data_IF_118346281827
#
_entry.id   IF_118346281827
#
_cell.length_a   1.000
_cell.length_b   1.000
_cell.length_c   1.000
_cell.angle_alpha   90.00
_cell.angle_beta   90.00
_cell.angle_gamma   90.00
#
_symmetry.space_group_name_H-M   'P 1'
#
loop_
_entity.id
_entity.type
_entity.pdbx_description
1 polymer ?
#
# COMPACT_ATOMS: atom_id res chain seq x y z
N UNK A 1 24.37 -24.66 78.80
CA UNK A 1 23.38 -23.47 78.01
C UNK A 1 23.02 -23.68 76.58
N UNK A 2 22.40 -24.13 76.26
CA UNK A 2 21.85 -24.03 74.82
C UNK A 2 21.97 -23.03 74.59
N UNK A 3 22.74 -22.03 73.93
CA UNK A 3 22.51 -20.38 73.36
C UNK A 3 21.09 -20.13 72.97
N UNK A 4 19.99 -19.93 72.98
CA UNK A 4 19.20 -19.05 72.65
C UNK A 4 19.62 -17.79 72.17
N UNK A 5 19.20 -17.96 70.49
CA UNK A 5 20.16 -16.59 69.62
C UNK A 5 18.32 -15.61 69.65
N UNK A 6 19.13 -14.26 69.72
CA UNK A 6 18.44 -13.33 70.25
C UNK A 6 17.56 -12.51 68.91
N UNK A 7 18.64 -12.98 67.99
CA UNK A 7 18.42 -11.93 65.89
C UNK A 7 19.13 -12.87 65.18
N UNK A 8 18.72 -12.91 64.15
CA UNK A 8 19.85 -13.12 62.84
C UNK A 8 20.48 -11.90 62.36
N UNK A 9 21.56 -12.32 61.69
CA UNK A 9 22.34 -11.12 60.73
C UNK A 9 22.20 -11.84 59.65
N UNK A 10 21.93 -11.01 58.91
CA UNK A 10 22.23 -11.64 57.32
C UNK A 10 22.78 -10.56 56.70
N UNK A 11 23.91 -10.88 55.72
CA UNK A 11 24.94 -10.41 54.63
C UNK A 11 24.60 -11.02 53.38
N UNK A 12 24.41 -9.94 53.05
CA UNK A 12 24.10 -9.74 51.22
C UNK A 12 25.34 -9.01 50.51
N UNK A 13 25.79 -9.39 49.35
CA UNK A 13 26.73 -8.57 48.60
C UNK A 13 25.71 -6.88 48.17
N UNK A 14 26.08 -5.90 48.39
CA UNK A 14 25.78 -4.68 47.94
C UNK A 14 24.57 -4.74 46.76
N UNK A 15 25.09 -4.98 45.67
CA UNK A 15 25.37 -5.33 43.90
C UNK A 15 25.19 -6.77 43.57
N UNK A 16 24.27 -6.96 43.24
CA UNK A 16 24.40 -8.23 42.25
C UNK A 16 23.90 -8.35 40.64
N UNK A 17 24.00 -9.36 40.39
CA UNK A 17 23.78 -8.94 38.73
C UNK A 17 22.24 -9.83 38.51
N UNK A 18 21.51 -10.00 37.67
CA UNK A 18 20.66 -10.63 37.44
C UNK A 18 20.54 -12.05 36.92
N UNK A 19 20.19 -13.02 36.99
CA UNK A 19 20.36 -14.51 37.34
C UNK A 19 22.04 -14.52 37.43
N UNK A 20 22.47 -14.19 38.52
CA UNK A 20 23.57 -14.16 38.68
C UNK A 20 23.62 -15.00 40.26
N UNK A 21 23.81 -15.70 40.63
CA UNK A 21 24.41 -16.55 42.16
C UNK A 21 24.61 -15.82 43.05
N UNK A 22 24.44 -15.57 44.17
CA UNK A 22 25.35 -14.55 44.94
C UNK A 22 25.57 -15.26 46.60
N UNK A 23 26.33 -14.75 47.39
CA UNK A 23 25.96 -15.63 48.94
C UNK A 23 25.31 -14.45 49.65
N UNK A 24 24.49 -15.48 50.58
CA UNK A 24 23.53 -15.17 51.61
C UNK A 24 24.48 -15.63 52.72
N UNK A 25 24.87 -14.93 53.83
CA UNK A 25 25.70 -15.49 55.22
C UNK A 25 24.52 -15.17 56.03
N UNK A 26 23.96 -16.39 57.01
CA UNK A 26 23.32 -15.91 57.90
C UNK A 26 24.17 -16.74 59.52
N UNK A 27 23.84 -15.01 60.25
CA UNK A 27 24.33 -15.27 61.68
C UNK A 27 23.61 -15.60 62.56
N UNK A 28 23.34 -16.34 63.37
CA UNK A 28 22.86 -16.59 64.80
C UNK A 28 23.33 -15.59 65.43
N UNK A 29 22.65 -14.49 66.42
CA UNK A 29 23.17 -13.47 67.35
C UNK A 29 23.00 -13.99 68.85
N UNK A 30 23.69 -13.87 69.45
CA UNK A 30 23.43 -14.00 71.28
C UNK A 30 22.49 -12.57 71.34
N UNK A 31 21.58 -12.32 72.52
CA UNK A 31 21.35 -10.63 72.91
C UNK A 31 21.98 -9.87 73.33
N UNK A 32 23.93 -10.21 73.48
CA UNK A 32 24.49 -9.03 73.84
C UNK A 32 25.50 -9.03 72.36
N UNK A 33 25.07 -9.66 70.86
CA UNK A 33 25.65 -9.60 69.92
C UNK A 33 27.23 -10.39 69.47
N UNK A 34 27.54 -11.39 70.67
CA UNK A 34 28.13 -13.00 70.15
C UNK A 34 27.53 -13.70 69.16
N UNK A 35 28.20 -14.60 68.10
CA UNK A 35 27.55 -15.43 67.59
C UNK A 35 27.17 -16.30 68.70
N UNK A 36 25.82 -16.98 68.38
CA UNK A 36 25.38 -18.53 69.08
C UNK A 36 25.96 -19.46 68.39
N UNK A 37 26.79 -19.95 68.85
CA UNK A 37 27.35 -20.98 68.26
C UNK A 37 27.12 -22.80 68.44
N UNK A 38 26.11 -22.37 69.70
CA UNK A 38 24.94 -23.63 69.79
C UNK A 38 23.53 -23.75 68.61
N UNK A 39 23.27 -22.29 68.70
CA UNK A 39 22.28 -22.42 67.52
C UNK A 39 21.76 -23.28 66.44
N UNK A 40 20.98 -24.08 66.13
CA UNK A 40 21.01 -25.22 64.81
C UNK A 40 20.06 -25.19 64.41
N UNK A 41 19.30 -23.94 64.57
CA UNK A 41 17.58 -23.59 64.04
C UNK A 41 17.90 -23.60 62.34
N UNK A 42 16.57 -24.33 62.25
CA UNK A 42 16.37 -24.15 60.89
C UNK A 42 15.92 -22.52 60.06
N UNK A 43 16.84 -22.21 58.81
CA UNK A 43 16.38 -20.71 58.51
C UNK A 43 15.53 -21.07 57.10
N UNK A 44 14.47 -20.43 56.94
CA UNK A 44 13.40 -20.40 55.71
C UNK A 44 13.96 -19.00 54.31
N UNK A 45 13.85 -18.79 53.58
CA UNK A 45 14.20 -17.87 52.39
C UNK A 45 13.32 -17.33 51.59
N UNK A 46 12.80 -15.78 51.69
CA UNK A 46 11.92 -15.67 51.25
C UNK A 46 12.75 -14.25 50.15
N UNK A 47 11.81 -13.85 48.97
CA UNK A 47 12.23 -12.28 48.51
C UNK A 47 11.23 -11.94 47.91
N UNK A 48 11.45 -10.30 47.45
CA UNK A 48 10.43 -9.67 47.31
C UNK A 48 10.84 -9.40 45.42
N UNK A 49 11.83 -10.36 45.29
CA UNK A 49 11.68 -10.92 43.18
C UNK A 49 10.21 -11.93 43.30
N UNK A 50 9.58 -12.31 42.67
CA UNK A 50 8.59 -12.96 42.53
C UNK A 50 8.62 -13.19 40.58
N UNK A 51 9.63 -12.87 40.31
CA UNK A 51 9.99 -12.99 38.30
C UNK A 51 10.51 -14.88 38.17
N UNK A 52 10.08 -15.31 37.38
CA UNK A 52 10.26 -16.52 36.93
C UNK A 52 11.85 -17.34 36.68
N UNK A 53 12.40 -18.21 37.63
CA UNK A 53 14.06 -17.70 37.54
C UNK A 53 14.87 -17.65 38.91
N UNK A 54 13.61 -16.59 39.73
CA UNK A 54 14.35 -16.37 41.11
C UNK A 54 14.59 -18.08 41.78
N UNK A 55 15.80 -18.42 42.62
CA UNK A 55 16.67 -19.65 43.19
C UNK A 55 17.10 -19.22 44.42
N UNK A 56 16.04 -19.56 45.78
CA UNK A 56 16.26 -19.01 46.91
C UNK A 56 16.31 -20.67 47.64
N UNK A 57 17.47 -20.40 48.49
CA UNK A 57 18.16 -21.47 49.27
C UNK A 57 16.87 -22.69 49.54
N UNK A 58 17.09 -23.71 49.69
CA UNK A 58 16.38 -24.34 50.14
C UNK A 58 16.60 -24.24 52.03
N UNK A 59 15.36 -24.71 52.55
CA UNK A 59 15.18 -24.58 54.32
C UNK A 59 17.04 -25.32 54.82
N UNK A 60 17.15 -24.97 55.89
CA UNK A 60 18.60 -24.77 56.10
C UNK A 60 18.82 -25.19 57.62
N UNK A 61 19.66 -26.13 58.23
CA UNK A 61 19.69 -26.02 59.70
C UNK A 61 21.19 -25.26 59.50
N UNK A 62 21.11 -24.06 60.72
CA UNK A 62 22.49 -23.36 60.75
C UNK A 62 23.96 -24.37 61.41
N UNK A 63 24.80 -24.36 60.96
CA UNK A 63 25.75 -25.04 61.96
C UNK A 63 26.65 -24.08 62.85
N UNK A 64 26.86 -24.32 63.84
CA UNK A 64 27.53 -23.22 65.51
C UNK A 64 27.26 -21.74 64.81
N UNK A 65 25.87 -21.64 64.86
CA UNK A 65 25.14 -20.15 64.93
C UNK A 65 25.20 -19.87 63.60
N UNK A 66 25.70 -20.46 62.32
CA UNK A 66 26.26 -20.06 61.38
C UNK A 66 25.67 -20.80 59.94
N UNK A 67 25.47 -19.60 58.61
CA UNK A 67 25.22 -20.62 57.54
C UNK A 67 25.55 -19.39 56.13
N UNK A 68 26.03 -20.07 55.10
CA UNK A 68 26.42 -19.37 54.09
C UNK A 68 25.34 -20.48 52.58
N UNK A 69 24.96 -19.73 52.39
CA UNK A 69 23.66 -19.97 51.26
C UNK A 69 24.20 -19.22 49.74
N UNK A 70 23.28 -19.78 48.66
CA UNK A 70 23.28 -19.01 47.45
C UNK A 70 22.01 -18.70 46.92
N UNK A 71 21.59 -17.51 47.01
CA UNK A 71 20.46 -17.11 46.03
C UNK A 71 20.36 -16.49 44.60
N UNK A 72 20.12 -16.28 43.72
CA UNK A 72 19.73 -15.78 42.75
C UNK A 72 18.67 -15.15 42.63
N UNK A 73 18.39 -14.24 42.14
CA UNK A 73 17.58 -12.62 41.70
C UNK A 73 17.59 -12.31 40.68
N UNK A 74 16.15 -12.18 39.87
CA UNK A 74 16.73 -11.88 37.85
C UNK A 74 15.61 -10.80 38.03
N UNK A 75 15.24 -10.01 38.79
CA UNK A 75 14.56 -8.62 38.55
C UNK A 75 15.25 -7.51 38.91
N UNK A 76 15.96 -6.59 37.99
CA UNK A 76 16.60 -5.56 38.25
C UNK A 76 16.07 -4.26 38.77
N UNK A 77 16.65 -3.73 40.17
CA UNK A 77 16.30 -2.87 40.69
C UNK A 77 16.45 -3.47 42.00
N UNK A 78 16.46 -2.64 43.20
CA UNK A 78 16.07 -2.71 44.56
C UNK A 78 15.46 -4.22 44.92
N UNK A 79 16.21 -5.24 45.32
CA UNK A 79 15.22 -6.71 46.01
C UNK A 79 15.19 -6.80 47.27
N UNK A 80 14.81 -7.42 48.06
CA UNK A 80 15.02 -8.09 49.21
C UNK A 80 15.05 -9.58 49.36
N UNK A 81 15.76 -9.89 50.20
CA UNK A 81 15.97 -11.30 50.66
C UNK A 81 16.04 -10.98 52.30
N UNK A 82 14.82 -12.33 52.69
CA UNK A 82 14.48 -12.30 54.12
C UNK A 82 14.90 -13.57 54.47
N UNK A 83 15.69 -13.97 55.96
CA UNK A 83 15.98 -14.79 56.42
C UNK A 83 14.75 -14.98 58.01
N UNK A 84 14.19 -16.32 57.50
CA UNK A 84 13.19 -16.40 58.81
C UNK A 84 13.65 -17.54 58.88
N UNK A 85 13.26 -17.60 61.01
CA UNK A 85 13.82 -18.85 61.91
C UNK A 85 12.23 -18.76 62.28
N UNK A 86 10.66 -19.73 61.85
CA UNK A 86 9.79 -19.70 62.22
C UNK A 86 9.59 -20.13 63.49
N UNK A 87 10.38 -21.40 63.97
CA UNK A 87 9.99 -21.89 65.02
C UNK A 87 10.74 -20.98 66.34
N UNK A 88 11.66 -20.29 65.93
CA UNK A 88 12.17 -19.39 67.07
C UNK A 88 11.46 -17.48 66.91
N UNK A 89 10.70 -17.52 66.05
CA UNK A 89 10.31 -16.15 65.57
C UNK A 89 11.55 -15.26 65.41
N UNK A 90 12.51 -15.64 64.83
CA UNK A 90 13.38 -14.83 64.07
C UNK A 90 13.26 -14.52 62.87
N UNK A 91 13.69 -12.75 62.38
CA UNK A 91 13.42 -13.19 60.53
C UNK A 91 14.29 -11.37 60.78
N UNK A 92 14.90 -11.34 59.63
CA UNK A 92 16.12 -10.30 59.44
C UNK A 92 15.50 -10.15 57.77
N UNK A 93 15.52 -9.03 57.40
CA UNK A 93 15.39 -8.79 55.63
C UNK A 93 16.89 -7.67 55.40
N UNK A 94 16.87 -7.81 54.65
CA UNK A 94 18.23 -7.29 54.09
C UNK A 94 17.86 -6.55 52.18
N UNK A 95 18.31 -5.53 51.56
CA UNK A 95 18.13 -5.01 50.66
C UNK A 95 19.42 -5.72 49.76
N UNK A 96 19.24 -5.84 48.51
CA UNK A 96 20.36 -5.79 47.22
C UNK A 96 20.24 -5.56 46.40
N UNK A 97 21.15 -4.18 45.73
CA UNK A 97 20.80 -4.29 44.60
C UNK A 97 20.90 -4.98 43.27
N UNK A 98 20.19 -5.54 42.56
CA UNK A 98 20.23 -5.99 41.10
C UNK A 98 20.38 -5.58 40.32
N UNK A 99 21.74 -6.04 39.47
CA UNK A 99 21.63 -4.71 37.90
C UNK A 99 21.01 -5.61 36.68
N UNK A 100 20.95 -5.22 36.07
CA UNK A 100 20.33 -6.21 34.81
C UNK A 100 21.63 -7.22 34.18
N UNK A 101 21.33 -8.18 33.33
CA UNK A 101 22.62 -8.72 32.25
C UNK A 101 22.47 -8.28 31.51
N UNK A 102 23.67 -8.91 30.71
CA UNK A 102 24.22 -8.07 29.37
C UNK A 102 22.77 -7.78 28.34
N UNK A 103 22.74 -6.99 28.25
CA UNK A 103 21.11 -7.34 27.10
C UNK A 103 21.53 -8.25 25.57
N UNK A 104 20.41 -8.87 25.45
CA UNK A 104 20.10 -9.71 24.51
C UNK A 104 19.29 -9.42 23.17
N UNK A 105 18.81 -8.50 23.94
CA UNK A 105 17.46 -7.99 22.57
C UNK A 105 17.44 -6.40 22.62
N UNK A 106 17.24 -5.92 21.76
CA UNK A 106 16.49 -4.45 21.68
C UNK A 106 15.17 -4.44 21.69
N UNK A 107 14.27 -3.59 22.52
CA UNK A 107 12.68 -3.92 22.36
C UNK A 107 12.65 -2.28 22.18
N UNK A 108 11.70 -2.26 20.45
CA UNK A 108 11.43 -1.18 20.04
C UNK A 108 9.62 -0.70 20.63
N UNK A 109 9.45 0.35 20.99
CA UNK A 109 8.20 0.69 21.18
C UNK A 109 7.13 2.09 20.72
N UNK A 110 6.54 2.19 19.91
CA UNK A 110 5.37 3.73 20.17
C UNK A 110 4.82 3.43 20.05
N UNK A 111 3.52 4.45 20.27
CA UNK A 111 2.74 4.51 20.42
C UNK A 111 1.67 5.59 19.59
N UNK A 112 2.49 5.73 18.82
CA UNK A 112 2.16 6.81 17.60
C UNK A 112 1.35 6.42 16.31
N UNK A 113 0.30 6.64 15.66
CA UNK A 113 -0.17 6.49 14.64
C UNK A 113 0.21 7.09 12.97
N UNK A 114 1.51 6.82 12.65
CA UNK A 114 2.15 7.68 11.97
C UNK A 114 1.63 7.77 10.32
N UNK A 115 1.38 9.06 10.19
CA UNK A 115 0.99 9.27 8.45
C UNK A 115 2.14 9.63 7.31
N UNK A 116 2.31 9.05 6.53
CA UNK A 116 2.66 9.25 5.11
C UNK A 116 3.29 10.57 5.31
N UNK A 117 4.81 10.30 5.38
CA UNK A 117 5.84 11.51 4.91
C UNK A 117 6.00 12.68 6.52
N UNK A 118 5.12 12.00 7.53
CA UNK A 118 5.15 12.96 8.77
C UNK A 118 6.04 12.10 9.62
N UNK A 119 6.87 12.97 10.46
CA UNK A 119 8.03 12.33 11.90
C UNK A 119 6.74 11.34 12.77
N UNK A 120 7.55 11.05 13.33
CA UNK A 120 6.82 10.11 14.93
C UNK A 120 8.14 9.86 15.35
N UNK A 121 7.70 9.88 16.64
CA UNK A 121 8.79 9.01 17.88
C UNK A 121 8.62 8.21 18.35
N UNK A 122 9.51 7.19 18.31
CA UNK A 122 9.51 5.55 18.96
C UNK A 122 11.05 5.74 20.04
N UNK A 123 10.47 4.31 21.21
CA UNK A 123 11.47 4.50 21.94
C UNK A 123 12.43 3.10 21.77
N UNK A 124 14.04 2.78 22.55
CA UNK A 124 14.35 1.82 21.93
C UNK A 124 15.01 1.18 23.41
N UNK A 125 14.86 0.09 24.10
CA UNK A 125 15.41 0.00 24.65
C UNK A 125 16.32 -1.32 24.59
N UNK A 126 17.70 -1.21 25.59
CA UNK A 126 18.69 -2.91 25.17
C UNK A 126 17.94 -3.86 26.98
N UNK A 127 17.60 -4.83 26.45
CA UNK A 127 17.10 -5.51 27.67
C UNK A 127 17.87 -6.85 27.58
N UNK A 128 18.36 -7.66 28.81
CA UNK A 128 18.37 -8.96 29.02
C UNK A 128 17.22 -10.11 28.57
N UNK A 129 17.59 -11.40 28.98
CA UNK A 129 16.89 -12.40 28.48
C UNK A 129 15.79 -12.58 29.45
N UNK A 130 16.12 -11.81 30.79
CA UNK A 130 14.76 -11.45 31.76
C UNK A 130 13.57 -10.51 31.51
N UNK A 131 14.14 -9.42 30.42
CA UNK A 131 13.99 -8.55 29.94
C UNK A 131 13.54 -7.26 31.16
N UNK A 132 14.98 -7.15 31.69
CA UNK A 132 15.73 -6.07 32.49
C UNK A 132 16.13 -5.36 31.28
N UNK A 133 16.12 -3.56 31.38
CA UNK A 133 16.86 -2.80 31.10
C UNK A 133 18.31 -3.38 32.04
N UNK A 134 19.46 -3.15 30.42
CA UNK A 134 20.61 -3.41 30.92
C UNK A 134 21.35 -1.53 30.64
N UNK A 135 21.00 -0.86 32.39
CA UNK A 135 21.40 0.63 32.00
C UNK A 135 22.89 0.77 31.65
N UNK A 136 24.30 -0.78 31.65
CA UNK A 136 25.44 -0.26 31.33
C UNK A 136 25.46 -0.53 29.89
N UNK A 137 24.11 -0.53 28.91
CA UNK A 137 24.51 -0.75 27.69
C UNK A 137 24.57 0.28 26.82
N UNK A 138 25.87 1.05 26.46
CA UNK A 138 26.43 1.88 25.23
C UNK A 138 26.10 1.21 23.86
N UNK A 139 26.08 0.15 23.23
CA UNK A 139 26.26 -0.37 22.06
C UNK A 139 26.03 0.60 20.82
N UNK A 140 26.33 0.77 19.67
CA UNK A 140 25.39 1.71 18.44
C UNK A 140 24.55 1.20 18.03
N UNK A 141 23.57 1.28 17.51
CA UNK A 141 22.30 0.56 17.33
C UNK A 141 22.34 1.33 15.35
N UNK A 142 22.06 0.13 14.52
CA UNK A 142 21.80 0.82 13.31
C UNK A 142 20.41 0.51 12.87
N UNK A 143 19.47 0.97 11.93
CA UNK A 143 18.21 1.49 11.47
C UNK A 143 18.22 0.89 10.13
N UNK A 144 17.22 0.00 10.06
CA UNK A 144 16.57 -0.12 8.45
C UNK A 144 15.15 -0.29 8.97
N UNK A 145 14.36 -0.46 6.87
CA UNK A 145 12.58 -0.52 7.93
C UNK A 145 12.61 -1.09 6.48
N UNK A 146 11.16 -1.62 6.38
CA UNK A 146 10.75 -2.32 5.36
C UNK A 146 10.29 -1.46 3.97
N UNK A 147 9.66 -0.19 4.64
CA UNK A 147 9.60 1.30 3.62
C UNK A 147 10.98 1.58 2.88
N UNK A 148 11.34 0.94 1.68
CA UNK A 148 12.03 1.78 0.78
C UNK A 148 11.48 2.72 -0.18
N UNK A 149 10.51 3.45 0.02
CA UNK A 149 10.07 4.31 -0.51
C UNK A 149 11.23 5.72 -0.61
N UNK A 150 11.58 6.25 -1.88
CA UNK A 150 12.06 7.83 -1.93
C UNK A 150 11.04 8.51 -0.53
N UNK A 151 12.08 9.12 0.14
CA UNK A 151 11.85 9.83 1.51
C UNK A 151 11.45 9.21 2.78
N UNK A 152 12.00 8.32 3.08
CA UNK A 152 11.88 7.72 4.12
C UNK A 152 13.09 8.13 4.55
N UNK A 153 12.85 8.36 6.46
CA UNK A 153 13.85 9.09 7.09
C UNK A 153 13.84 8.39 8.33
N UNK A 154 14.89 7.58 8.38
CA UNK A 154 15.60 6.86 9.82
C UNK A 154 16.39 7.45 10.28
N UNK A 155 16.51 7.09 11.69
CA UNK A 155 17.69 7.65 12.45
C UNK A 155 19.03 7.37 12.16
N UNK A 156 20.08 8.14 12.47
CA UNK A 156 21.58 7.57 12.11
C UNK A 156 21.80 6.53 13.30
N UNK A 157 23.04 5.89 12.82
CA UNK A 157 23.03 5.06 14.08
C UNK A 157 23.88 5.65 15.04
N UNK A 158 22.94 5.28 16.24
CA UNK A 158 22.69 5.62 17.57
C UNK A 158 23.55 4.94 18.80
N UNK A 159 24.09 5.61 19.31
CA UNK A 159 25.00 5.25 20.52
C UNK A 159 23.67 5.12 21.92
N UNK A 160 23.14 3.97 22.32
CA UNK A 160 22.24 4.24 23.63
C UNK A 160 22.88 4.64 24.61
N UNK A 161 21.92 5.58 25.74
CA UNK A 161 22.65 5.84 27.07
C UNK A 161 21.78 5.54 27.64
N UNK A 162 22.58 4.59 28.89
CA UNK A 162 21.35 3.96 29.71
C UNK A 162 20.84 2.88 29.36
N UNK A 163 21.29 2.35 28.44
CA UNK A 163 20.66 1.28 27.45
C UNK A 163 19.44 1.63 26.71
N UNK A 164 19.14 2.99 26.46
CA UNK A 164 18.28 3.29 25.91
C UNK A 164 17.96 4.68 25.14
N UNK A 165 16.97 5.09 24.43
CA UNK A 165 16.94 5.76 22.98
C UNK A 165 15.36 6.41 23.15
N UNK A 166 14.75 7.85 22.96
CA UNK A 166 14.02 8.35 22.33
C UNK A 166 14.72 8.75 20.78
N UNK A 167 13.84 8.36 19.91
CA UNK A 167 14.24 8.22 18.10
C UNK A 167 12.98 9.00 17.48
N UNK A 168 13.29 9.39 16.48
CA UNK A 168 12.16 9.64 15.31
C UNK A 168 12.10 9.16 14.07
N UNK A 169 11.17 8.89 13.61
CA UNK A 169 11.78 8.08 11.95
C UNK A 169 10.28 8.81 11.28
N UNK A 170 10.38 9.12 9.92
CA UNK A 170 9.71 9.06 8.93
C UNK A 170 9.11 8.15 7.73
N UNK A 171 8.25 7.37 7.66
CA UNK A 171 7.79 6.48 6.49
C UNK A 171 6.45 6.41 6.03
N UNK A 172 7.09 6.68 4.43
CA UNK A 172 6.28 6.70 3.69
C UNK A 172 5.16 6.19 2.40
N UNK A 173 5.19 5.06 2.81
CA UNK A 173 4.52 4.10 2.25
C UNK A 173 3.60 3.48 3.10
N UNK A 174 2.20 3.73 2.53
CA UNK A 174 1.13 3.37 3.59
C UNK A 174 1.34 1.79 3.91
N UNK A 175 0.13 0.96 5.05
CA UNK A 175 0.04 0.15 5.50
C UNK A 175 1.46 -0.38 6.05
N UNK A 176 1.18 -1.38 6.78
CA UNK A 176 2.16 -2.44 7.39
C UNK A 176 3.42 -2.17 7.20
N UNK A 177 4.32 -1.65 7.78
CA UNK A 177 5.85 -1.42 8.04
C UNK A 177 6.75 -1.30 9.26
N UNK A 178 7.69 -1.88 9.08
CA UNK A 178 8.69 -2.32 10.34
C UNK A 178 10.11 -1.02 10.13
N UNK A 179 9.94 -0.94 11.56
CA UNK A 179 11.84 -0.38 11.69
C UNK A 179 12.74 -1.50 12.59
N UNK A 180 14.09 -1.72 11.95
CA UNK A 180 14.50 -3.14 12.89
C UNK A 180 15.69 -2.29 13.10
N UNK A 181 16.02 -2.59 14.64
CA UNK A 181 17.24 -1.71 15.14
C UNK A 181 18.03 -3.22 15.40
N UNK A 182 19.50 -3.35 15.10
CA UNK A 182 20.34 -3.70 15.02
C UNK A 182 21.89 -3.29 15.82
N UNK A 183 22.25 -3.97 16.15
CA UNK A 183 23.59 -3.22 17.41
C UNK A 183 25.06 -3.53 16.21
N UNK A 184 25.38 -2.65 15.98
CA UNK A 184 26.41 -2.89 14.53
C UNK A 184 28.04 -3.56 15.35
N UNK A 185 28.27 -4.23 16.56
CA UNK A 185 29.13 -4.97 16.80
C UNK A 185 28.52 -6.48 16.96
N UNK A 186 27.59 -6.47 17.93
CA UNK A 186 26.66 -7.28 18.18
C UNK A 186 25.85 -7.67 17.59
N UNK A 187 25.69 -8.23 15.64
CA UNK A 187 24.03 -8.22 15.00
C UNK A 187 23.46 -9.37 16.27
N UNK A 188 23.63 -10.05 16.47
CA UNK A 188 22.72 -10.41 17.14
C UNK A 188 21.29 -9.75 18.51
N UNK A 189 21.76 -8.65 18.67
CA UNK A 189 21.18 -7.77 19.50
C UNK A 189 20.53 -6.74 18.92
N UNK A 190 19.15 -7.02 18.34
CA UNK A 190 18.39 -6.65 17.47
C UNK A 190 16.64 -6.90 17.58
N UNK A 191 16.06 -5.81 17.33
CA UNK A 191 14.68 -5.38 17.70
C UNK A 191 13.82 -5.21 16.48
N UNK A 192 12.53 -5.34 16.47
CA UNK A 192 11.57 -4.89 15.52
C UNK A 192 10.51 -4.16 16.11
N UNK A 193 10.17 -2.75 15.64
CA UNK A 193 9.08 -1.99 15.63
C UNK A 193 8.29 -2.44 15.02
N UNK A 194 6.93 -2.77 14.66
CA UNK A 194 6.04 -2.95 13.72
C UNK A 194 4.93 -1.61 13.80
N UNK A 195 4.78 -1.11 12.85
CA UNK A 195 3.96 -0.42 12.44
C UNK A 195 2.47 -0.24 11.38
N UNK A 196 1.61 0.75 11.32
CA UNK A 196 0.43 0.70 10.37
C UNK A 196 0.54 2.00 9.98
N UNK A 197 1.52 2.46 9.12
CA UNK A 197 1.13 4.23 8.36
C UNK A 197 0.26 3.95 7.69
N UNK A 198 -0.23 5.13 8.16
CA UNK A 198 -1.75 6.13 7.21
C UNK A 198 -1.14 6.43 5.95
N UNK A 199 -1.82 6.79 4.66
CA UNK A 199 -1.93 7.59 3.86
C UNK A 199 -1.78 8.76 4.03
N UNK A 200 -0.90 10.23 3.64
CA UNK A 200 -1.39 11.08 3.65
C UNK A 200 -2.39 12.07 3.23
N UNK A 201 -3.40 13.34 3.37
CA UNK A 201 -4.69 13.40 2.73
C UNK A 201 -4.37 13.38 1.09
N UNK A 202 -5.30 12.84 0.36
CA UNK A 202 -5.33 12.78 -0.79
C UNK A 202 -5.13 13.78 -1.77
N UNK A 203 -4.06 14.18 -2.54
CA UNK A 203 -3.78 15.24 -3.41
C UNK A 203 -4.24 15.24 -5.18
N UNK A 204 -4.70 14.12 -5.47
CA UNK A 204 -4.55 13.81 -6.86
C UNK A 204 -5.91 12.49 -6.38
N UNK A 205 -6.81 12.56 -7.68
CA UNK A 205 -7.43 11.47 -8.33
C UNK A 205 -6.52 10.57 -9.22
N UNK A 206 -6.73 8.98 -9.27
CA UNK A 206 -5.68 8.45 -10.39
C UNK A 206 -7.47 7.30 -10.72
N UNK A 207 -7.03 7.89 -12.21
CA UNK A 207 -8.26 7.12 -12.87
C UNK A 207 -8.03 6.23 -13.87
N UNK A 208 -8.73 4.90 -13.88
CA UNK A 208 -7.90 3.39 -14.46
C UNK A 208 -8.72 2.62 -15.36
N UNK A 209 -8.73 2.78 -16.50
CA UNK A 209 -9.34 1.30 -17.06
C UNK A 209 -8.62 0.32 -17.69
N UNK A 210 -8.87 -0.94 -18.02
CA UNK A 210 -8.48 -1.85 -18.84
C UNK A 210 -9.17 -1.86 -20.47
N UNK A 211 -9.95 -1.48 -20.13
CA UNK A 211 -11.26 -1.04 -21.50
C UNK A 211 -10.70 -0.83 -22.64
N UNK A 212 -10.90 -1.40 -23.83
CA UNK A 212 -10.97 -0.63 -25.29
C UNK A 212 -12.20 -0.12 -25.75
N UNK A 213 -13.12 1.31 -25.15
CA UNK A 213 -14.39 0.91 -24.90
C UNK A 213 -14.90 1.37 -26.78
N UNK A 214 -16.04 0.31 -27.27
CA UNK A 214 -16.82 0.82 -28.23
C UNK A 214 -17.77 2.26 -28.26
N UNK A 215 -18.11 2.71 -29.31
CA UNK A 215 -18.58 3.66 -29.34
C UNK A 215 -20.85 3.35 -28.77
N UNK A 216 -21.06 4.10 -27.98
CA UNK A 216 -22.24 3.95 -27.67
C UNK A 216 -22.14 2.19 -26.51
N UNK A 217 -21.35 1.74 -26.57
CA UNK A 217 -21.05 0.79 -24.88
C UNK A 217 -20.84 0.98 -24.12
N UNK A 218 -21.19 0.70 -23.01
CA UNK A 218 -20.66 0.82 -21.37
C UNK A 218 -19.62 0.63 -20.99
N UNK A 219 -18.33 0.76 -20.32
CA UNK A 219 -16.73 0.24 -19.91
C UNK A 219 -16.79 0.65 -18.39
N UNK A 220 -16.46 -0.16 -17.64
CA UNK A 220 -16.07 0.13 -16.59
C UNK A 220 -14.66 1.00 -16.08
N UNK A 221 -14.68 1.73 -15.09
CA UNK A 221 -13.36 2.48 -15.14
C UNK A 221 -13.05 2.43 -13.32
N UNK A 222 -12.46 2.74 -12.51
CA UNK A 222 -11.75 2.96 -11.49
C UNK A 222 -11.06 3.97 -11.18
N UNK A 223 -11.26 4.59 -9.59
CA UNK A 223 -11.35 5.93 -9.25
C UNK A 223 -10.54 5.75 -8.25
N UNK A 224 -9.50 5.90 -7.55
CA UNK A 224 -8.44 5.86 -6.59
C UNK A 224 -8.08 7.40 -6.10
N UNK A 225 -8.37 7.52 -4.82
CA UNK A 225 -7.90 9.10 -4.11
C UNK A 225 -6.44 8.68 -4.00
N UNK A 226 -5.64 9.47 -3.92
CA UNK A 226 -4.24 9.09 -3.65
C UNK A 226 -3.57 10.57 -2.82
N UNK A 227 -2.52 10.12 -1.89
CA UNK A 227 -1.74 11.40 -2.17
C UNK A 227 -0.46 11.44 -2.66
N UNK A 228 0.36 12.37 -2.16
CA UNK A 228 1.41 13.05 -3.36
C UNK A 228 2.54 11.92 -3.52
N UNK A 229 2.87 10.99 -2.72
CA UNK A 229 3.38 9.35 -2.30
C UNK A 229 2.86 8.74 -3.32
N UNK A 230 2.14 8.39 -3.76
CA UNK A 230 0.88 7.72 -4.59
C UNK A 230 -0.08 6.32 -3.63
N UNK A 231 0.20 6.73 -2.64
CA UNK A 231 -0.68 5.88 -1.37
C UNK A 231 -2.02 6.15 -2.06
N UNK A 232 -2.81 5.12 -1.54
CA UNK A 232 -4.31 4.97 -0.92
C UNK A 232 -4.61 5.87 -0.15
N UNK A 233 -4.95 7.07 0.17
CA UNK A 233 -5.76 7.81 0.91
C UNK A 233 -7.08 6.60 1.20
N UNK A 234 -7.41 5.47 2.30
CA UNK A 234 -8.38 5.11 2.76
C UNK A 234 -9.42 5.73 3.38
N UNK A 235 -8.72 6.97 4.25
CA UNK A 235 -9.97 8.14 5.14
C UNK A 235 -10.91 8.69 3.94
N UNK A 236 -9.84 9.17 3.00
CA UNK A 236 -10.73 9.80 1.61
C UNK A 236 -12.34 9.57 1.19
N UNK A 237 -13.26 10.27 1.89
CA UNK A 237 -14.84 10.12 1.69
C UNK A 237 -15.14 11.09 0.99
N UNK A 238 -14.46 11.81 -0.08
CA UNK A 238 -14.69 12.96 -1.01
C UNK A 238 -15.93 12.40 -2.17
N UNK A 239 -16.75 13.60 -2.68
CA UNK A 239 -17.65 13.17 -3.85
C UNK A 239 -17.06 13.75 -5.05
N UNK A 240 -17.04 12.98 -5.99
CA UNK A 240 -16.31 13.62 -7.01
C UNK A 240 -17.35 13.59 -8.48
N UNK A 241 -17.13 14.59 -9.00
CA UNK A 241 -17.98 14.79 -10.12
C UNK A 241 -17.51 14.55 -11.51
N UNK A 242 -17.88 14.13 -12.56
CA UNK A 242 -17.34 13.54 -13.88
C UNK A 242 -17.56 14.29 -14.78
N UNK A 243 -16.65 14.75 -16.06
CA UNK A 243 -16.52 15.47 -17.02
C UNK A 243 -16.16 14.22 -18.41
N UNK A 244 -16.10 14.71 -19.28
CA UNK A 244 -15.76 14.45 -20.53
C UNK A 244 -15.75 15.06 -21.84
N UNK A 245 -14.55 14.57 -22.63
CA UNK A 245 -13.84 15.43 -23.58
C UNK A 245 -15.02 15.23 -24.80
N UNK A 246 -15.80 13.79 -24.36
CA UNK A 246 -16.50 13.76 -25.56
C UNK A 246 -18.23 14.21 -25.04
N UNK A 247 -18.47 15.01 -26.33
CA UNK A 247 -19.38 15.71 -26.16
C UNK A 247 -20.58 15.47 -27.30
N UNK A 248 -20.65 14.17 -27.14
CA UNK A 248 -21.94 13.96 -28.37
C UNK A 248 -22.94 13.76 -27.34
N UNK A 249 -24.19 14.04 -28.48
CA UNK A 249 -25.21 13.40 -28.12
C UNK A 249 -25.31 11.91 -27.38
N UNK A 250 -25.58 11.56 -26.10
CA UNK A 250 -25.87 9.93 -25.87
C UNK A 250 -24.73 9.94 -24.74
N UNK A 251 -23.54 10.60 -24.63
CA UNK A 251 -22.62 10.75 -23.73
C UNK A 251 -23.23 10.46 -22.26
N UNK A 252 -23.11 9.15 -22.06
CA UNK A 252 -23.71 8.88 -19.84
C UNK A 252 -22.33 8.31 -19.37
N UNK A 253 -22.31 9.73 -18.07
CA UNK A 253 -21.28 9.76 -17.09
C UNK A 253 -21.95 9.26 -15.81
N UNK A 254 -21.26 8.84 -15.13
CA UNK A 254 -21.73 8.55 -13.68
C UNK A 254 -22.13 10.04 -12.84
N UNK A 255 -23.12 9.72 -12.26
CA UNK A 255 -23.63 10.88 -11.38
C UNK A 255 -22.60 11.16 -9.87
N UNK A 256 -22.26 12.17 -9.49
CA UNK A 256 -21.83 12.37 -8.49
C UNK A 256 -21.39 11.32 -7.69
N UNK A 257 -20.38 10.63 -7.10
CA UNK A 257 -19.94 9.45 -6.50
C UNK A 257 -19.25 10.15 -5.35
N UNK A 258 -19.46 9.67 -3.99
CA UNK A 258 -18.91 9.63 -2.38
C UNK A 258 -17.72 8.42 -2.91
N UNK A 259 -16.30 7.75 -2.77
CA UNK A 259 -15.46 6.94 -2.94
C UNK A 259 -15.34 6.72 -1.14
N UNK A 260 -15.26 5.03 -1.05
CA UNK A 260 -15.41 4.55 -0.27
C UNK A 260 -14.28 4.02 -0.02
N UNK A 261 -13.33 3.62 1.31
CA UNK A 261 -11.89 3.58 1.41
C UNK A 261 -10.76 4.27 0.05
N UNK A 262 -11.48 5.47 -0.27
CA UNK A 262 -10.63 6.26 -1.41
C UNK A 262 -10.48 5.61 -2.30
N UNK A 263 -11.63 4.64 -2.90
CA UNK A 263 -11.72 4.13 -4.11
C UNK A 263 -13.29 4.12 -4.39
N UNK A 264 -13.59 3.86 -6.02
CA UNK A 264 -14.76 3.57 -6.27
C UNK A 264 -14.96 3.19 -7.43
N UNK A 265 -15.43 2.11 -8.34
CA UNK A 265 -15.34 1.25 -9.81
C UNK A 265 -17.03 1.90 -10.20
N UNK A 266 -16.57 2.70 -11.00
CA UNK A 266 -18.29 3.44 -12.06
C UNK A 266 -17.79 3.26 -13.05
N UNK A 267 -19.23 3.27 -14.17
CA UNK A 267 -19.40 3.53 -15.41
C UNK A 267 -19.47 3.78 -16.36
N UNK A 268 -18.79 4.31 -17.35
CA UNK A 268 -19.28 5.21 -18.57
C UNK A 268 -19.91 4.82 -19.99
N UNK A 269 -20.33 5.57 -20.48
CA UNK A 269 -20.64 5.51 -22.21
C UNK A 269 -20.10 6.46 -22.92
N UNK A 270 -19.24 6.58 -23.93
CA UNK A 270 -18.76 7.37 -24.87
C UNK A 270 -19.29 7.07 -26.41
N UNK A 271 -19.54 8.06 -26.90
CA UNK A 271 -19.94 7.90 -28.33
C UNK A 271 -18.78 8.44 -29.55
N UNK A 272 -17.91 8.93 -29.26
CA UNK A 272 -16.86 9.61 -30.55
C UNK A 272 -16.26 8.97 -30.40
N UNK A 273 -15.86 8.13 -31.34
CA UNK A 273 -14.63 7.41 -32.05
C UNK A 273 -13.36 8.19 -31.61
N UNK A 274 -12.64 7.74 -31.46
CA UNK A 274 -10.84 7.98 -31.57
C UNK A 274 -10.57 8.55 -29.71
N UNK A 275 -9.46 9.44 -29.58
CA UNK A 275 -9.13 9.42 -28.04
C UNK A 275 -10.12 10.87 -27.38
N UNK A 276 -10.48 9.91 -26.60
CA UNK A 276 -11.49 10.46 -24.94
C UNK A 276 -10.76 10.31 -24.15
N UNK A 277 -11.30 11.68 -22.92
CA UNK A 277 -10.70 11.65 -21.75
C UNK A 277 -12.14 11.73 -20.84
N UNK A 278 -12.14 11.31 -19.44
CA UNK A 278 -13.12 11.60 -18.03
C UNK A 278 -12.18 12.28 -17.80
N UNK A 279 -12.37 13.26 -16.81
CA UNK A 279 -12.13 13.75 -16.11
C UNK A 279 -12.90 13.78 -14.46
N UNK A 280 -12.20 13.51 -13.78
CA UNK A 280 -13.06 13.15 -12.26
C UNK A 280 -12.34 14.55 -11.61
N UNK A 281 -13.64 15.16 -10.80
CA UNK A 281 -13.03 16.68 -10.08
C UNK A 281 -13.70 16.06 -8.73
N UNK A 282 -12.93 16.37 -7.44
CA UNK A 282 -13.76 16.71 -6.08
C UNK A 282 -14.40 17.56 -6.10
N UNK A 283 -15.59 18.05 -5.46
CA UNK A 283 -16.93 18.49 -5.58
C UNK A 283 -16.94 19.85 -4.45
N UNK A 284 -15.64 19.58 -3.68
CA UNK A 284 -15.14 20.42 -2.58
C UNK A 284 -14.04 21.08 -2.85
N UNK A 285 -12.94 19.81 -2.77
CA UNK A 285 -11.84 20.20 -2.66
C UNK A 285 -11.31 19.90 -4.64
N UNK A 286 -11.89 21.33 -5.39
CA UNK A 286 -11.33 21.66 -6.46
C UNK A 286 -9.92 20.80 -7.37
N UNK A 287 -9.22 20.95 -5.99
CA UNK A 287 -7.87 20.98 -6.69
C UNK A 287 -6.94 19.36 -7.16
N UNK A 288 -8.19 18.77 -5.98
CA UNK A 288 -8.36 17.25 -6.74
C UNK A 288 -8.82 16.34 -7.54
N UNK A 289 -8.06 16.46 -8.66
CA UNK A 289 -8.65 15.79 -9.51
C UNK A 289 -7.81 14.77 -10.37
N UNK A 290 -8.29 13.71 -11.04
CA UNK A 290 -7.64 12.76 -12.01
C UNK A 290 -8.61 13.11 -13.69
N UNK A 291 -7.80 12.12 -14.60
CA UNK A 291 -8.34 12.31 -15.94
C UNK A 291 -7.55 10.84 -16.48
N UNK A 292 -9.22 9.97 -16.87
CA UNK A 292 -8.26 9.23 -17.62
C UNK A 292 -8.38 9.22 -19.36
N UNK A 293 -7.46 8.67 -19.56
CA UNK A 293 -7.61 8.70 -21.35
C UNK A 293 -7.73 7.29 -21.73
N UNK A 294 -9.38 7.45 -22.65
CA UNK A 294 -9.49 6.24 -23.30
C UNK A 294 -9.29 6.69 -25.08
N UNK A 295 -9.06 5.55 -26.13
CA UNK A 295 -9.07 5.20 -27.60
C UNK A 295 -10.48 4.49 -27.72
N UNK A 296 -11.97 5.24 -27.97
CA UNK A 296 -13.25 4.60 -28.58
C UNK A 296 -13.05 4.48 -29.64
N UNK A 297 -13.55 3.23 -30.05
CA UNK A 297 -13.47 1.97 -31.45
C UNK A 297 -14.96 2.89 -32.11
N UNK A 298 -15.28 2.80 -33.05
CA UNK A 298 -15.76 3.33 -33.77
C UNK A 298 -16.91 2.05 -33.69
N UNK A 299 -18.15 1.96 -33.46
CA UNK A 299 -18.77 0.67 -34.09
C UNK A 299 -19.16 0.02 -35.16
N UNK A 300 -19.73 -0.81 -35.47
CA UNK A 300 -19.94 -1.73 -36.64
C UNK A 300 -20.67 -0.66 -37.51
N UNK A 301 -20.51 -0.61 -39.20
CA UNK A 301 -20.81 0.23 -39.60
C UNK A 301 -22.57 -0.18 -39.67
N UNK A 302 -23.33 1.17 -39.96
CA UNK A 302 -24.64 1.03 -40.10
C UNK A 302 -25.24 2.03 -41.54
N UNK A 303 -24.09 2.78 -41.94
CA UNK A 303 -24.72 3.54 -42.78
C UNK A 303 -23.49 3.58 -43.73
N UNK A 304 -23.89 3.86 -45.13
CA UNK A 304 -23.14 4.11 -46.56
C UNK A 304 -22.99 5.64 -46.56
N UNK A 305 -21.97 6.29 -46.71
CA UNK A 305 -21.58 7.62 -47.25
C UNK A 305 -21.00 7.52 -48.68
N UNK A 306 -21.80 7.66 -49.54
CA UNK A 306 -20.88 7.95 -51.17
C UNK A 306 -20.45 9.03 -51.87
N UNK A 307 -19.60 9.87 -51.71
CA UNK A 307 -19.25 11.35 -52.59
C UNK A 307 -18.79 11.32 -53.73
N UNK A 308 -19.60 11.99 -54.55
CA UNK A 308 -19.14 12.14 -56.45
C UNK A 308 -19.27 13.49 -56.46
N UNK A 309 -19.15 14.18 -57.39
CA UNK A 309 -19.35 15.12 -58.41
C UNK A 309 -20.79 15.59 -58.97
N UNK A 310 -21.35 16.87 -58.24
CA UNK A 310 -22.34 17.30 -58.80
C UNK A 310 -22.39 17.15 -60.33
N UNK A 311 -21.34 17.06 -61.20
CA UNK A 311 -21.64 17.04 -62.28
C UNK A 311 -20.19 16.02 -63.39
N UNK A 312 -20.28 15.62 -64.09
CA UNK A 312 -19.26 15.42 -64.73
C UNK A 312 -19.32 15.48 -66.88
N UNK A 313 -18.71 15.30 -67.52
CA UNK A 313 -18.08 15.35 -68.59
C UNK A 313 -18.31 14.07 -69.32
N UNK A 314 -19.34 13.79 -70.21
CA UNK A 314 -19.74 12.82 -71.03
C UNK A 314 -18.29 11.99 -71.40
N UNK A 315 -18.07 10.60 -71.26
CA UNK A 315 -16.54 9.91 -71.57
C UNK A 315 -15.36 10.33 -70.89
N UNK A 316 -15.64 11.01 -69.52
CA UNK A 316 -14.34 11.82 -68.86
C UNK A 316 -14.50 10.95 -66.94
N UNK A 317 -13.83 10.29 -67.18
CA UNK A 317 -13.58 9.40 -65.79
C UNK A 317 -13.20 10.78 -64.69
N UNK A 318 -13.97 10.08 -63.69
CA UNK A 318 -14.25 10.79 -61.79
C UNK A 318 -13.90 9.80 -60.91
N UNK A 319 -13.22 10.52 -59.59
CA UNK A 319 -13.18 10.35 -59.05
C UNK A 319 -14.83 10.01 -57.64
N UNK A 320 -14.71 8.72 -57.07
CA UNK A 320 -15.65 8.63 -56.05
C UNK A 320 -15.32 7.89 -54.93
N UNK A 321 -15.80 7.90 -53.58
CA UNK A 321 -15.42 7.70 -52.43
C UNK A 321 -16.33 7.30 -51.57
N UNK A 322 -15.90 6.33 -50.98
CA UNK A 322 -17.07 5.67 -49.93
C UNK A 322 -16.28 5.91 -48.50
N UNK A 323 -17.44 6.03 -47.77
CA UNK A 323 -17.15 6.30 -46.44
C UNK A 323 -18.07 5.39 -45.84
N UNK A 324 -17.58 4.49 -44.89
CA UNK A 324 -19.00 3.30 -43.88
C UNK A 324 -18.39 4.30 -42.25
N UNK A 325 -20.07 4.48 -41.82
CA UNK A 325 -20.17 5.08 -40.50
C UNK A 325 -20.98 4.46 -39.85
N UNK A 326 -20.84 4.43 -38.29
CA UNK A 326 -21.84 3.61 -37.22
C UNK A 326 -22.67 4.33 -37.15
N UNK A 327 -23.53 4.06 -36.23
CA UNK A 327 -25.02 4.38 -35.98
C UNK A 327 -24.83 6.12 -35.50
N UNK A 328 -23.60 6.31 -34.77
CA UNK A 328 -23.63 7.62 -34.31
C UNK A 328 -22.61 8.53 -35.54
N UNK A 329 -22.56 8.02 -36.76
CA UNK A 329 -21.62 8.75 -37.57
C UNK A 329 -20.55 8.40 -37.67
N UNK A 330 -19.60 8.12 -36.58
CA UNK A 330 -18.29 7.95 -36.50
C UNK A 330 -18.05 7.04 -38.00
N UNK A 331 -16.62 7.35 -38.24
CA UNK A 331 -16.34 6.12 -39.39
C UNK A 331 -16.31 4.71 -38.91
N UNK A 332 -16.46 4.00 -39.70
CA UNK A 332 -16.77 2.44 -39.41
C UNK A 332 -14.61 1.69 -39.35
N UNK A 333 -14.02 2.23 -39.11
CA UNK A 333 -12.65 1.71 -39.55
C UNK A 333 -12.47 0.67 -39.51
N UNK A 334 -12.95 -0.45 -38.65
CA UNK A 334 -13.43 -1.76 -38.71
C UNK A 334 -13.69 -2.61 -39.71
N UNK A 335 -14.37 -1.97 -40.83
CA UNK A 335 -15.00 -2.07 -42.21
C UNK A 335 -14.20 -2.98 -42.61
N UNK A 336 -14.50 -3.78 -42.89
CA UNK A 336 -14.08 -5.48 -44.08
C UNK A 336 -14.95 -5.72 -45.27
N UNK A 337 -16.13 -4.74 -45.52
CA UNK A 337 -17.19 -5.72 -46.39
C UNK A 337 -16.92 -5.04 -47.53
N UNK A 338 -17.71 -5.81 -48.70
CA UNK A 338 -17.25 -5.55 -50.35
C UNK A 338 -18.55 -4.46 -50.48
N UNK A 339 -18.09 -3.82 -51.48
CA UNK A 339 -18.40 -3.04 -51.77
C UNK A 339 -18.93 -3.14 -53.50
N UNK A 340 -20.03 -3.03 -54.14
CA UNK A 340 -20.53 -3.51 -55.17
C UNK A 340 -21.30 -2.15 -55.86
N UNK A 341 -20.72 -1.14 -57.30
CA UNK A 341 -20.79 -0.09 -57.86
C UNK A 341 -22.17 -0.57 -58.98
N UNK A 342 -23.37 0.23 -58.82
CA UNK A 342 -24.20 0.46 -60.53
C UNK A 342 -24.37 1.93 -60.45
N UNK A 343 -24.75 1.71 -61.69
CA UNK A 343 -25.28 3.03 -62.53
C UNK A 343 -26.38 3.53 -62.95
N UNK A 344 -27.43 4.03 -63.74
CA UNK A 344 -28.43 4.22 -64.38
C UNK A 344 -28.29 4.27 -65.77
N UNK A 345 -26.73 4.62 -66.14
CA UNK A 345 -26.63 4.78 -67.59
C UNK A 345 -26.28 3.83 -68.26
N UNK A 346 -27.26 3.57 -69.19
CA UNK A 346 -27.94 2.30 -69.69
C UNK A 346 -26.15 1.54 -70.92
N UNK A 347 -25.42 2.22 -71.36
CA UNK A 347 -24.85 2.88 -71.97
C UNK A 347 -23.28 1.23 -71.64
N UNK A 348 -22.89 0.80 -72.70
CA UNK A 348 -21.97 -0.45 -72.32
C UNK A 348 -20.66 -0.32 -72.14
N UNK A 349 -20.18 1.27 -72.87
CA UNK A 349 -19.22 1.59 -72.56
C UNK A 349 -18.96 2.47 -71.16
N UNK A 350 -20.20 2.58 -70.41
CA UNK A 350 -19.65 2.87 -69.18
C UNK A 350 -18.83 2.43 -67.93
N UNK A 351 -18.08 2.90 -67.55
CA UNK A 351 -17.01 2.18 -66.44
C UNK A 351 -17.44 2.94 -64.88
N UNK A 352 -17.64 1.63 -64.36
CA UNK A 352 -17.48 1.56 -62.58
C UNK A 352 -16.60 1.16 -62.03
N UNK A 353 -16.35 1.68 -61.04
CA UNK A 353 -14.93 0.93 -59.90
C UNK A 353 -16.03 -1.27 -59.98
N UNK A 354 -14.47 -2.29 -59.76
CA UNK A 354 -14.80 -3.28 -59.59
C UNK A 354 -15.57 -3.35 -58.11
N UNK A 355 -15.80 -4.51 -57.27
CA UNK A 355 -16.72 -4.78 -56.18
C UNK A 355 -14.82 -5.05 -55.55
N UNK A 356 -14.89 -3.95 -54.34
CA UNK A 356 -13.99 -3.98 -53.87
C UNK A 356 -14.05 -4.12 -52.21
N UNK A 357 -13.16 -5.12 -51.75
CA UNK A 357 -12.82 -5.57 -50.22
C UNK A 357 -12.52 -4.39 -49.60
N UNK A 358 -13.06 -3.83 -48.40
CA UNK A 358 -12.22 -2.77 -47.35
C UNK A 358 -10.98 -3.84 -46.67
N UNK A 359 -10.18 -2.80 -46.51
CA UNK A 359 -8.71 -3.46 -45.79
C UNK A 359 -8.65 -2.56 -44.59
N UNK A 360 -7.80 -2.90 -43.56
CA UNK A 360 -7.04 -2.25 -42.70
C UNK A 360 -6.95 -0.69 -43.01
N UNK A 361 -5.96 -0.61 -44.40
CA UNK A 361 -5.86 0.49 -45.02
C UNK A 361 -6.30 1.77 -45.51
N UNK A 362 -7.60 1.21 -45.16
CA UNK A 362 -8.73 1.98 -46.36
C UNK A 362 -9.41 2.89 -44.57
N UNK A 363 -9.27 2.31 -43.41
CA UNK A 363 -9.81 2.69 -42.45
C UNK A 363 -11.24 3.47 -42.33
N UNK A 364 -11.91 2.63 -42.95
CA UNK A 364 -13.52 2.72 -43.08
C UNK A 364 -13.99 3.97 -43.99
N UNK A 365 -13.05 4.34 -45.27
CA UNK A 365 -12.81 5.06 -46.14
C UNK A 365 -12.09 4.65 -47.23
N UNK A 366 -12.29 4.65 -48.69
CA UNK A 366 -11.98 4.15 -49.85
C UNK A 366 -12.26 5.30 -50.90
N UNK A 367 -11.21 5.44 -51.70
CA UNK A 367 -11.45 6.36 -52.73
C UNK A 367 -11.21 6.07 -54.14
N UNK A 368 -11.55 5.77 -55.12
CA UNK A 368 -11.12 5.44 -55.99
C UNK A 368 -11.41 6.20 -57.25
N UNK A 369 -10.09 6.49 -57.20
CA UNK A 369 -9.56 7.90 -58.39
C UNK A 369 -9.75 7.31 -59.76
N UNK A 370 -10.34 8.56 -60.20
CA UNK A 370 -10.99 7.89 -61.72
C UNK A 370 -11.71 6.66 -62.14
N UNK A 371 -12.63 6.00 -61.56
CA UNK A 371 -12.80 5.34 -61.19
C UNK A 371 -14.70 5.26 -62.01
N UNK A 372 -14.98 5.72 -62.28
CA UNK A 372 -15.99 6.01 -62.87
C UNK A 372 -16.38 7.12 -64.28
N UNK A 373 -16.64 6.36 -65.11
CA UNK A 373 -16.89 6.82 -66.56
C UNK A 373 -18.67 6.89 -67.00
N UNK A 374 -19.37 8.38 -67.12
CA UNK A 374 -20.66 8.25 -67.99
C UNK A 374 -21.07 8.67 -68.59
N UNK A 375 -21.73 8.28 -69.52
CA UNK A 375 -22.14 9.26 -71.22
C UNK A 375 -23.12 9.48 -71.19
N UNK A 376 -24.36 9.02 -70.80
CA UNK A 376 -26.00 9.56 -71.05
C UNK A 376 -26.20 11.03 -70.46
N UNK A 377 -26.79 11.75 -70.98
CA UNK A 377 -26.70 12.80 -70.68
C UNK A 377 -28.80 12.56 -70.32
N UNK A 378 -29.23 13.68 -69.67
CA UNK A 378 -28.49 15.06 -68.58
C UNK A 378 -28.18 14.32 -67.07
N UNK A 379 -28.66 13.36 -66.52
CA UNK A 379 -28.32 13.35 -65.64
C UNK A 379 -28.04 11.43 -65.08
N UNK A 380 -27.20 10.91 -64.94
CA UNK A 380 -26.90 9.29 -64.08
C UNK A 380 -26.95 9.35 -62.65
N UNK A 381 -26.79 8.37 -62.13
CA UNK A 381 -27.34 7.86 -60.68
C UNK A 381 -25.60 6.87 -60.46
N UNK A 382 -25.21 6.94 -59.44
CA UNK A 382 -23.91 6.19 -59.45
C UNK A 382 -24.29 6.02 -57.82
N UNK A 383 -24.47 4.49 -57.65
CA UNK A 383 -24.80 3.76 -56.36
C UNK A 383 -23.94 2.78 -55.92
N UNK A 384 -23.32 3.00 -54.73
CA UNK A 384 -22.83 1.99 -54.00
C UNK A 384 -22.96 1.20 -53.36
N UNK A 385 -23.27 -0.22 -52.86
CA UNK A 385 -24.14 -1.42 -52.25
C UNK A 385 -22.89 -2.35 -51.63
N UNK A 386 -23.18 -2.61 -50.22
CA UNK A 386 -22.13 -3.64 -49.84
C UNK A 386 -23.20 -5.06 -50.07
N UNK A 387 -22.02 -5.95 -50.44
CA UNK A 387 -22.76 -7.20 -50.81
C UNK A 387 -23.63 -8.22 -50.28
N UNK A 388 -23.25 -8.11 -49.26
CA UNK A 388 -23.48 -8.82 -48.12
C UNK A 388 -24.66 -8.60 -47.52
N UNK A 389 -24.53 -6.93 -46.74
CA UNK A 389 -25.68 -5.87 -46.30
C UNK A 389 -26.18 -4.85 -46.59
N UNK A 390 -27.43 -5.70 -48.13
CA UNK A 390 -27.98 -3.88 -49.03
C UNK A 390 -28.15 -3.13 -48.09
N UNK A 391 -28.84 -2.83 -46.95
CA UNK A 391 -28.83 -1.54 -46.28
C UNK A 391 -27.88 -0.78 -46.38
N UNK A 392 -27.02 -1.15 -46.11
CA UNK A 392 -25.29 -0.28 -46.56
C UNK A 392 -25.62 0.01 -48.14
N UNK A 393 -26.24 1.00 -48.21
CA UNK A 393 -26.44 1.24 -50.13
C UNK A 393 -26.68 3.08 -49.87
N UNK A 394 -25.76 3.76 -50.65
CA UNK A 394 -26.39 5.05 -51.09
C UNK A 394 -25.93 5.61 -52.39
N UNK A 395 -26.65 6.31 -53.39
CA UNK A 395 -26.54 6.81 -54.53
C UNK A 395 -26.53 7.91 -54.64
N UNK A 396 -25.90 8.90 -55.66
CA UNK A 396 -25.79 10.07 -55.98
C UNK A 396 -26.06 10.40 -57.32
N UNK A 397 -26.55 11.56 -57.44
CA UNK A 397 -27.13 11.96 -58.99
C UNK A 397 -25.58 12.64 -59.53
N UNK A 398 -25.43 12.51 -60.78
CA UNK A 398 -23.98 13.08 -61.78
C UNK A 398 -25.27 13.77 -62.57
N UNK A 399 -24.72 15.22 -62.84
CA UNK A 399 -25.13 16.05 -64.12
C UNK A 399 -24.36 15.71 -64.93
N UNK A 400 -24.73 14.42 -66.04
CA UNK A 400 -23.80 14.32 -67.23
C UNK A 400 -23.99 15.45 -68.19
N UNK A 401 -22.68 16.41 -68.95
CA UNK A 401 -22.94 17.12 -69.63
C UNK A 401 -21.59 16.75 -70.84
N UNK A 402 -22.40 17.70 -72.10
CA UNK A 402 -21.07 17.67 -73.30
C UNK A 402 -20.32 17.88 -72.73
N UNK A 403 -19.28 17.25 -74.02
CA UNK A 403 -17.62 16.99 -73.61
C UNK A 403 -17.00 18.83 -74.04
#
# INVERSE_FOLDING_TARGET
MHGTAGSLDVAVPATARAGQAFSVAVTARNSDGTIATGYTGTVHFTSSDTATGVVLPPDSTLTSGQGTFSATLVKAGTQTITAADSANALSTTVSVAISAASATKLVLASSASPVAGTSFGFTIKAQDQFGNTDLAYAGTVHFTSTDTATGVALPADTMLSNGQATLAATLVRAGAQTITGRDTVSATITGTLSVNVRAAAATKLVLSSGATPTAGATFSFSVTAQDQFGNTDTGYAGTVHFTSSDTSAGVVLPADSTLTNGQRTLSATLIKAGAQTITGRDTVTATITGTLSVTVRAGAAASLTLDAPGSAKAGQAFTVSVTLKDQYGNVATGYRGTVHFATSDPLPTVVLPADYTFTAADAGTHTFTQGVTLWTIPSQTVSATDTVNASLTQFKWVNVNLL
#
